data_IF_248364464237
#
_entry.id   IF_248364464237
#
_cell.length_a   1.000
_cell.length_b   1.000
_cell.length_c   1.000
_cell.angle_alpha   90.00
_cell.angle_beta   90.00
_cell.angle_gamma   90.00
#
_symmetry.space_group_name_H-M   'P 1'
#
loop_
_entity.id
_entity.type
_entity.pdbx_description
1 polymer ?
#
# COMPACT_ATOMS: atom_id res chain seq x y z
N UNK A 1 8.52 -13.98 15.06
CA UNK A 1 7.72 -15.00 14.86
C UNK A 1 6.80 -15.44 16.54
N UNK A 2 7.76 -15.97 16.78
CA UNK A 2 7.66 -16.51 18.34
C UNK A 2 6.46 -15.41 18.94
N UNK A 3 7.15 -13.97 19.44
CA UNK A 3 6.54 -13.17 19.67
C UNK A 3 4.83 -12.68 19.03
N UNK A 4 4.82 -12.85 18.17
CA UNK A 4 3.10 -12.48 17.56
C UNK A 4 2.62 -13.38 17.70
N UNK A 5 3.14 -14.79 17.60
CA UNK A 5 2.72 -16.12 17.68
C UNK A 5 1.66 -16.16 18.79
N UNK A 6 2.34 -16.03 20.03
CA UNK A 6 2.20 -15.86 21.38
C UNK A 6 0.77 -15.08 21.98
N UNK A 7 1.03 -13.98 21.53
CA UNK A 7 0.04 -12.86 21.45
C UNK A 7 -1.33 -12.84 20.65
N UNK A 8 -1.23 -13.80 19.81
CA UNK A 8 -1.94 -14.38 19.08
C UNK A 8 -3.05 -15.90 19.28
N UNK A 9 -1.97 -16.03 20.34
CA UNK A 9 -3.12 -17.65 20.69
C UNK A 9 -3.08 -17.40 22.00
N UNK A 10 -2.91 -16.20 22.95
CA UNK A 10 -3.07 -15.72 23.92
C UNK A 10 -4.77 -14.99 23.58
N UNK A 11 -5.13 -14.53 22.19
CA UNK A 11 -6.27 -13.68 22.12
C UNK A 11 -7.44 -14.77 21.23
N UNK A 12 -6.72 -15.48 20.75
CA UNK A 12 -7.27 -16.13 19.52
C UNK A 12 -6.92 -17.72 19.75
N UNK A 13 -7.66 -18.65 21.04
CA UNK A 13 -7.14 -19.74 21.06
C UNK A 13 -7.55 -20.81 20.78
N UNK A 14 -8.54 -20.81 19.58
CA UNK A 14 -8.95 -21.46 18.34
C UNK A 14 -9.15 -21.00 16.91
N UNK A 15 -7.80 -20.28 16.96
CA UNK A 15 -7.69 -19.80 15.61
C UNK A 15 -6.87 -21.21 15.00
N UNK A 16 -6.95 -21.85 13.52
CA UNK A 16 -6.26 -22.23 13.28
C UNK A 16 -5.11 -21.95 12.23
N UNK A 17 -4.40 -21.98 12.78
CA UNK A 17 -2.82 -21.78 12.46
C UNK A 17 -2.33 -22.62 11.45
N UNK A 18 -2.33 -22.31 10.24
CA UNK A 18 -1.82 -23.01 8.85
C UNK A 18 -0.75 -22.21 8.29
N UNK A 19 0.53 -23.06 8.27
CA UNK A 19 1.41 -23.08 7.71
C UNK A 19 2.92 -23.41 6.90
N UNK A 20 3.92 -23.09 6.83
CA UNK A 20 4.09 -24.32 5.73
C UNK A 20 5.96 -25.13 6.89
N UNK A 21 6.26 -25.79 6.41
CA UNK A 21 7.45 -26.82 7.28
C UNK A 21 8.68 -26.31 7.38
N UNK A 22 8.56 -27.00 8.28
CA UNK A 22 10.08 -26.53 9.04
C UNK A 22 10.39 -25.03 9.23
N UNK A 23 11.58 -23.96 9.14
CA UNK A 23 11.68 -22.75 9.48
C UNK A 23 10.71 -22.06 9.13
N UNK A 24 9.79 -22.46 7.56
CA UNK A 24 9.10 -21.16 7.13
C UNK A 24 7.78 -21.37 7.95
N UNK A 25 7.55 -21.49 9.12
CA UNK A 25 6.92 -21.51 10.05
C UNK A 25 6.43 -22.74 10.95
N UNK A 26 6.35 -23.67 10.43
CA UNK A 26 5.94 -24.59 11.79
C UNK A 26 7.10 -24.67 12.81
N UNK A 27 8.27 -24.53 12.61
CA UNK A 27 8.99 -24.81 13.88
C UNK A 27 8.96 -23.15 15.03
N UNK A 28 8.23 -22.34 13.80
CA UNK A 28 8.41 -21.14 15.17
C UNK A 28 6.68 -21.36 15.84
N UNK A 29 5.68 -22.02 15.37
CA UNK A 29 4.51 -22.67 15.62
C UNK A 29 4.64 -23.32 16.96
N UNK A 30 5.38 -24.39 16.46
CA UNK A 30 5.80 -25.82 17.85
C UNK A 30 6.17 -25.07 19.05
N UNK A 31 7.88 -24.16 18.74
CA UNK A 31 8.11 -23.53 19.54
C UNK A 31 7.35 -22.71 20.88
N UNK A 32 6.35 -22.08 20.34
CA UNK A 32 5.33 -21.48 21.32
C UNK A 32 3.93 -22.31 21.26
N UNK A 33 4.18 -23.56 21.35
CA UNK A 33 2.84 -24.99 21.50
C UNK A 33 1.49 -24.75 20.62
N UNK A 34 1.78 -24.10 20.11
CA UNK A 34 1.14 -24.20 18.40
C UNK A 34 1.28 -25.49 17.96
N UNK A 35 -0.17 -26.41 17.68
CA UNK A 35 0.25 -27.54 16.75
C UNK A 35 -0.75 -27.15 15.32
N UNK A 36 0.24 -26.41 13.98
CA UNK A 36 -0.28 -26.20 12.80
C UNK A 36 -0.53 -26.73 11.82
N UNK A 37 -1.49 -26.60 11.23
CA UNK A 37 -1.69 -27.09 9.50
C UNK A 37 -0.49 -26.75 8.68
N UNK A 38 0.07 -27.71 8.44
CA UNK A 38 1.28 -27.61 7.49
C UNK A 38 0.39 -28.23 5.88
N UNK A 39 0.77 -26.83 5.32
CA UNK A 39 -0.25 -26.69 3.64
C UNK A 39 0.57 -26.92 3.40
N UNK A 40 2.19 -26.85 3.18
CA UNK A 40 3.00 -27.29 2.26
C UNK A 40 4.52 -27.31 2.75
N UNK A 41 5.71 -28.48 2.60
CA UNK A 41 6.52 -28.70 3.08
C UNK A 41 7.91 -28.41 1.87
N UNK A 42 8.34 -27.32 1.79
CA UNK A 42 9.83 -27.34 0.71
C UNK A 42 10.86 -27.72 1.31
N UNK A 43 10.60 -28.90 1.92
CA UNK A 43 11.91 -29.62 2.36
C UNK A 43 11.92 -30.61 1.69
N UNK A 44 12.96 -30.36 0.56
CA UNK A 44 13.65 -31.33 -0.74
C UNK A 44 13.73 -30.89 -1.71
N UNK A 45 13.82 -29.14 -2.27
CA UNK A 45 14.33 -28.74 -3.24
C UNK A 45 15.32 -27.84 -2.89
N UNK A 46 16.21 -27.63 -2.19
CA UNK A 46 17.86 -27.04 -1.78
C UNK A 46 18.60 -27.94 -1.14
N UNK A 47 19.94 -27.57 -2.26
CA UNK A 47 21.30 -28.23 -1.54
C UNK A 47 21.25 -28.37 0.18
N UNK A 48 20.92 -27.20 0.47
CA UNK A 48 21.05 -27.05 1.94
C UNK A 48 19.34 -26.97 2.76
N UNK A 49 18.94 -28.07 4.01
CA UNK A 49 17.85 -28.37 4.54
C UNK A 49 16.77 -27.24 4.93
N UNK A 50 17.98 -25.45 5.03
CA UNK A 50 17.51 -24.56 5.94
C UNK A 50 17.31 -23.54 4.85
N UNK A 51 17.76 -23.50 3.89
CA UNK A 51 17.57 -22.43 2.69
C UNK A 51 16.52 -22.12 2.19
N UNK A 52 16.23 -21.41 1.89
CA UNK A 52 14.74 -21.03 1.63
C UNK A 52 14.91 -19.70 0.03
N UNK A 53 14.24 -19.01 -0.29
CA UNK A 53 14.28 -18.54 -1.31
C UNK A 53 13.09 -17.52 -1.61
N UNK A 54 12.65 -16.62 -2.30
CA UNK A 54 11.55 -15.92 -2.63
C UNK A 54 10.89 -16.47 -3.50
N UNK A 55 11.09 -17.49 -4.21
CA UNK A 55 10.28 -18.44 -5.13
C UNK A 55 9.48 -19.32 -4.06
N UNK A 56 9.99 -20.40 -3.08
CA UNK A 56 9.74 -20.79 -2.03
C UNK A 56 8.37 -20.01 -1.06
N UNK A 57 8.53 -18.65 -1.20
CA UNK A 57 7.48 -17.47 -0.46
C UNK A 57 6.34 -17.55 -1.14
N UNK A 58 6.66 -17.37 -3.05
CA UNK A 58 5.71 -17.15 -3.74
C UNK A 58 4.58 -18.73 -3.61
N UNK A 59 5.31 -19.72 -3.62
CA UNK A 59 4.51 -21.10 -3.77
C UNK A 59 3.97 -21.00 -2.27
N UNK A 60 4.53 -20.65 -1.22
CA UNK A 60 3.90 -20.68 0.29
C UNK A 60 2.65 -19.77 0.40
N UNK A 61 2.81 -18.87 -0.70
CA UNK A 61 1.50 -17.43 -0.45
C UNK A 61 0.48 -18.58 -1.30
N UNK A 62 0.75 -18.87 -2.57
CA UNK A 62 -0.22 -19.72 -3.44
C UNK A 62 -0.63 -21.26 -2.40
N UNK A 63 -0.04 -22.06 -2.08
CA UNK A 63 -0.77 -22.70 -1.05
C UNK A 63 -1.62 -22.56 0.51
N UNK A 64 -1.14 -21.47 0.45
CA UNK A 64 -1.90 -21.07 2.01
C UNK A 64 -3.73 -20.38 1.02
N UNK A 65 -3.20 -19.73 0.28
CA UNK A 65 -4.66 -18.84 0.14
C UNK A 65 -5.62 -20.27 -0.73
N UNK A 66 -4.57 -21.32 -1.47
CA UNK A 66 -5.41 -22.55 -1.57
C UNK A 66 -6.18 -23.10 -0.42
N UNK A 67 -5.77 -23.15 0.50
CA UNK A 67 -5.90 -23.39 2.05
C UNK A 67 -6.93 -22.68 2.55
N UNK A 68 -7.54 -21.87 1.64
CA UNK A 68 -8.42 -20.75 2.42
C UNK A 68 -8.38 -20.15 3.84
N UNK A 69 -7.26 -19.61 3.89
CA UNK A 69 -6.61 -18.72 5.00
C UNK A 69 -7.23 -17.55 5.02
N UNK A 70 -7.99 -16.96 6.30
CA UNK A 70 -8.45 -15.19 6.08
C UNK A 70 -7.23 -14.35 6.40
N UNK A 71 -6.37 -14.61 6.91
CA UNK A 71 -5.32 -13.90 6.94
C UNK A 71 -4.31 -14.21 6.87
N UNK A 72 -3.16 -13.60 5.61
CA UNK A 72 -1.55 -13.98 5.67
C UNK A 72 -1.00 -13.36 6.76
N UNK A 73 -0.46 -13.66 7.71
CA UNK A 73 0.72 -13.39 8.52
C UNK A 73 2.11 -13.67 8.25
N UNK A 74 2.54 -12.78 7.97
CA UNK A 74 4.25 -13.29 7.27
C UNK A 74 5.33 -12.18 8.19
N UNK A 75 6.65 -12.65 8.55
CA UNK A 75 7.85 -12.11 9.12
C UNK A 75 8.61 -12.19 8.64
N UNK A 76 9.93 -11.53 8.87
CA UNK A 76 10.71 -11.45 8.00
C UNK A 76 11.78 -12.91 7.17
N UNK A 77 12.08 -12.70 6.33
CA UNK A 77 12.69 -13.97 5.78
C UNK A 77 13.26 -13.80 4.22
N UNK A 78 13.75 -14.89 3.45
CA UNK A 78 14.29 -14.61 1.84
C UNK A 78 13.35 -13.68 1.03
N UNK A 79 12.20 -13.99 1.43
CA UNK A 79 10.84 -13.28 0.51
C UNK A 79 10.78 -12.01 1.14
N UNK A 80 10.09 -11.02 0.26
CA UNK A 80 9.65 -9.66 0.65
C UNK A 80 8.38 -9.27 0.79
N UNK A 81 7.39 -8.45 1.68
CA UNK A 81 6.76 -7.81 1.07
C UNK A 81 5.71 -7.19 0.20
N UNK A 82 6.62 -7.34 -0.99
CA UNK A 82 6.61 -6.79 -2.41
C UNK A 82 6.46 -8.30 -2.80
N UNK A 83 7.26 -9.64 -2.54
CA UNK A 83 6.46 -10.96 -3.40
C UNK A 83 5.44 -10.84 -2.78
N UNK A 84 5.40 -11.22 -1.64
CA UNK A 84 3.69 -11.81 -0.92
C UNK A 84 2.83 -11.04 -1.90
N UNK A 85 3.00 -9.38 -2.09
CA UNK A 85 1.80 -8.66 -2.58
C UNK A 85 1.56 -8.94 -3.62
N UNK A 86 2.55 -8.94 -4.54
CA UNK A 86 2.91 -9.28 -6.10
C UNK A 86 2.23 -10.42 -6.85
N UNK A 87 2.70 -11.80 -5.96
CA UNK A 87 2.12 -12.88 -5.38
C UNK A 87 0.38 -12.79 -5.75
N UNK A 88 -0.07 -11.88 -4.12
CA UNK A 88 -1.63 -11.94 -4.35
C UNK A 88 -2.06 -11.80 -5.23
N UNK A 89 -1.33 -10.31 -6.01
CA UNK A 89 -2.14 -9.94 -7.32
C UNK A 89 -2.13 -10.72 -8.51
N UNK A 90 -1.05 -11.38 -8.59
CA UNK A 90 -1.05 -12.53 -9.93
C UNK A 90 -2.37 -13.36 -9.69
N UNK A 91 -2.73 -13.84 -8.55
CA UNK A 91 -3.35 -15.49 -8.29
C UNK A 91 -4.90 -14.17 -7.94
N UNK A 92 -5.03 -13.29 -7.91
CA UNK A 92 -6.16 -12.27 -8.31
C UNK A 92 -6.86 -12.76 -6.52
N UNK A 93 -6.10 -13.13 -5.46
CA UNK A 93 -6.70 -12.97 -4.34
C UNK A 93 -6.72 -11.42 -3.42
N UNK A 94 -8.08 -11.95 -3.12
CA UNK A 94 -8.13 -10.21 -1.58
C UNK A 94 -8.06 -10.68 -0.35
N UNK A 95 -7.30 -11.37 -0.28
CA UNK A 95 -6.60 -12.05 0.89
C UNK A 95 -5.81 -11.27 2.30
N UNK A 96 -6.05 -10.39 3.27
CA UNK A 96 -5.82 -9.69 3.73
C UNK A 96 -4.08 -10.18 4.09
N UNK A 97 -3.22 -9.17 4.38
CA UNK A 97 -1.83 -9.77 4.78
C UNK A 97 -1.53 -8.72 6.18
N UNK A 98 -0.52 -9.12 6.61
CA UNK A 98 -0.06 -8.25 7.67
C UNK A 98 1.53 -8.96 8.09
N UNK A 99 2.45 -8.02 8.77
CA UNK A 99 3.45 -8.15 8.60
C UNK A 99 3.84 -7.90 9.70
N UNK A 100 4.79 -9.04 10.50
CA UNK A 100 5.32 -8.98 12.11
C UNK A 100 6.41 -8.14 11.82
N UNK A 101 7.11 -6.57 12.29
CA UNK A 101 8.30 -6.63 12.50
C UNK A 101 9.29 -7.15 12.86
N UNK A 102 10.50 -7.51 11.94
CA UNK A 102 11.36 -8.12 12.68
C UNK A 102 12.55 -7.33 11.69
N UNK A 103 12.79 -6.26 11.51
CA UNK A 103 13.92 -5.54 11.28
C UNK A 103 13.53 -3.81 10.41
N UNK A 104 14.65 -3.44 9.62
CA UNK A 104 14.70 -1.96 9.21
C UNK A 104 13.76 -2.03 7.72
N UNK A 105 12.98 -2.69 7.44
CA UNK A 105 11.32 -2.53 6.69
C UNK A 105 10.67 -1.91 7.11
N UNK A 106 11.22 -0.52 7.18
CA UNK A 106 9.68 0.14 7.75
C UNK A 106 8.98 1.08 6.86
N UNK A 107 9.71 1.19 5.62
CA UNK A 107 8.95 1.62 4.69
C UNK A 107 7.43 1.15 4.51
N UNK A 108 7.17 -0.12 4.11
CA UNK A 108 5.61 -0.53 3.39
C UNK A 108 4.74 -0.01 4.78
N UNK A 109 3.67 0.33 4.32
CA UNK A 109 2.52 0.40 5.73
C UNK A 109 1.84 -0.77 6.08
N UNK A 110 2.56 -1.88 5.82
CA UNK A 110 1.91 -3.45 5.77
C UNK A 110 1.93 -4.13 7.01
N UNK A 111 2.98 -3.31 7.80
CA UNK A 111 3.59 -3.90 8.70
C UNK A 111 2.92 -3.31 10.54
N UNK A 112 3.03 -4.26 11.29
CA UNK A 112 2.41 -3.95 12.80
C UNK A 112 3.39 -3.20 13.42
N UNK A 113 3.49 -2.18 14.74
CA UNK A 113 4.59 -1.21 14.99
C UNK A 113 5.21 -2.46 15.80
N UNK A 114 4.88 -2.94 16.52
CA UNK A 114 5.55 -4.06 17.39
C UNK A 114 5.37 -5.37 16.48
N UNK A 115 5.92 -6.68 17.29
CA UNK A 115 5.77 -8.15 16.97
C UNK A 115 4.59 -8.40 17.42
N UNK A 116 4.64 -8.08 19.24
CA UNK A 116 3.11 -8.31 20.06
C UNK A 116 1.78 -7.78 19.42
N UNK A 117 1.90 -6.23 18.81
CA UNK A 117 1.31 -5.66 18.12
C UNK A 117 0.40 -6.58 17.04
N UNK A 118 1.10 -6.93 16.14
CA UNK A 118 0.58 -7.77 15.00
C UNK A 118 0.13 -8.95 14.98
N UNK A 119 0.69 -9.66 16.48
CA UNK A 119 -0.08 -10.94 16.86
C UNK A 119 -1.65 -10.29 17.38
N UNK A 120 -1.89 -9.18 17.98
CA UNK A 120 -2.72 -8.62 18.55
C UNK A 120 -3.66 -8.34 17.88
N UNK A 121 -3.09 -7.96 16.49
CA UNK A 121 -4.11 -7.49 15.19
C UNK A 121 -4.95 -8.66 14.47
N UNK A 122 -3.73 -9.16 14.78
CA UNK A 122 -4.36 -10.65 13.35
C UNK A 122 -5.19 -11.63 14.56
N UNK A 123 -5.44 -10.99 15.47
CA UNK A 123 -6.46 -12.33 16.64
C UNK A 123 -7.85 -11.58 16.59
N UNK A 124 -7.85 -9.87 16.39
CA UNK A 124 -8.61 -9.04 16.84
C UNK A 124 -9.31 -8.50 15.81
N UNK A 125 -8.89 -8.08 14.52
CA UNK A 125 -9.36 -7.34 13.52
C UNK A 125 -10.56 -8.10 13.08
N UNK A 126 -11.81 -6.57 12.79
CA UNK A 126 -12.64 -6.62 12.02
C UNK A 126 -12.81 -6.02 10.43
N UNK A 127 -12.06 -5.28 10.47
CA UNK A 127 -11.57 -4.56 9.42
C UNK A 127 -10.34 -4.50 8.69
N UNK A 128 -10.08 -4.00 7.61
CA UNK A 128 -8.95 -4.01 6.61
C UNK A 128 -9.35 -2.96 5.88
N UNK A 129 -7.95 -2.20 5.82
CA UNK A 129 -8.13 -0.81 4.85
C UNK A 129 -6.40 -1.53 3.72
N UNK A 130 -6.88 -0.63 2.47
CA UNK A 130 -5.94 -0.64 1.45
C UNK A 130 -4.46 0.43 1.76
N UNK A 131 -3.63 -0.44 1.95
CA UNK A 131 -2.13 -0.09 2.52
C UNK A 131 -1.23 -0.43 1.54
N UNK A 132 -0.47 0.75 0.71
CA UNK A 132 0.66 0.69 -0.13
C UNK A 132 2.06 -0.42 0.60
N UNK A 133 2.28 -1.35 -0.41
CA UNK A 133 3.61 -2.02 -0.26
C UNK A 133 4.93 -1.29 -1.35
N UNK A 134 6.27 -1.06 -0.88
CA UNK A 134 6.78 -0.53 -0.88
C UNK A 134 8.20 -1.24 -1.34
N UNK A 135 8.52 -1.72 -2.35
CA UNK A 135 9.80 -1.88 -2.62
C UNK A 135 11.46 -0.88 -2.21
N UNK A 136 12.21 -0.94 -1.66
CA UNK A 136 13.22 0.21 -1.25
C UNK A 136 14.94 -0.63 -2.24
N UNK A 137 15.13 0.55 -2.56
CA UNK A 137 16.35 0.35 -3.27
C UNK A 137 17.65 0.34 -2.59
N UNK A 138 17.86 -0.59 -1.39
CA UNK A 138 18.82 -0.92 -0.72
C UNK A 138 20.31 -0.54 -0.72
N UNK A 139 20.65 -0.49 -2.28
CA UNK A 139 21.85 0.42 -2.82
C UNK A 139 21.60 1.37 -2.41
N UNK A 140 20.65 2.14 -2.65
CA UNK A 140 20.39 3.80 -3.29
C UNK A 140 20.83 3.95 -1.49
N UNK A 141 19.74 3.42 -0.08
CA UNK A 141 19.95 3.32 0.97
C UNK A 141 20.94 3.32 1.84
N UNK A 142 22.08 2.96 1.08
CA UNK A 142 23.55 2.56 1.87
C UNK A 142 24.17 3.94 1.14
N UNK A 143 23.68 4.25 0.09
CA UNK A 143 24.20 5.74 -0.54
C UNK A 143 23.90 6.49 0.40
N UNK A 144 22.65 6.54 1.38
CA UNK A 144 22.27 7.65 1.39
C UNK A 144 20.80 8.12 1.46
N UNK A 145 20.33 7.44 0.01
CA UNK A 145 19.13 8.39 -0.71
C UNK A 145 18.48 7.19 -0.56
N UNK A 146 16.99 7.15 -0.31
CA UNK A 146 16.10 6.58 0.12
C UNK A 146 15.61 6.13 -1.69
N UNK A 147 15.13 5.43 -1.93
CA UNK A 147 14.07 5.28 -3.06
C UNK A 147 13.18 4.16 -3.01
N UNK A 148 12.08 4.21 -3.37
CA UNK A 148 10.77 3.37 -2.94
C UNK A 148 9.76 3.46 -4.22
N UNK A 149 9.53 2.01 -4.48
CA UNK A 149 8.80 2.29 -5.54
C UNK A 149 7.19 1.51 -5.47
N UNK A 150 6.48 1.79 -5.18
CA UNK A 150 5.08 1.34 -5.17
C UNK A 150 5.12 -0.06 -5.87
N UNK A 151 4.78 -1.59 -5.32
CA UNK A 151 4.46 -2.50 -5.68
C UNK A 151 3.71 -2.85 -6.04
N UNK A 152 2.44 -3.16 -4.66
CA UNK A 152 1.47 -3.37 -4.40
C UNK A 152 0.26 -2.43 -3.51
N UNK A 153 -1.23 -2.45 -3.55
CA UNK A 153 -1.53 -1.55 -2.46
C UNK A 153 -2.49 -2.94 -2.14
N UNK A 154 -2.45 -3.23 -0.67
CA UNK A 154 -2.82 -4.79 0.03
C UNK A 154 -3.92 -4.27 0.73
N UNK A 155 -5.18 -4.96 1.27
CA UNK A 155 -5.99 -5.03 2.17
C UNK A 155 -4.90 -5.20 3.50
N UNK A 156 -5.16 -4.34 4.30
CA UNK A 156 -4.42 -4.50 5.61
C UNK A 156 -5.03 -4.68 7.09
N UNK A 157 -5.15 -5.36 8.31
CA UNK A 157 -5.82 -5.69 9.34
C UNK A 157 -5.40 -3.92 9.81
N UNK A 158 -6.65 -3.47 10.14
CA UNK A 158 -6.47 -2.11 11.13
C UNK A 158 -6.57 -2.63 12.42
N UNK A 159 -6.12 -2.52 13.56
CA UNK A 159 -6.44 -2.18 15.40
C UNK A 159 -7.86 -1.48 15.81
N UNK A 160 -8.74 -2.07 15.89
CA UNK A 160 -9.87 -1.83 16.42
C UNK A 160 -10.21 -0.96 17.25
N UNK A 161 -8.94 -0.79 18.18
CA UNK A 161 -8.92 -0.02 18.99
C UNK A 161 -8.83 2.05 18.77
N UNK A 162 -8.02 1.81 17.63
CA UNK A 162 -8.09 3.09 16.47
C UNK A 162 -9.32 3.64 15.86
N UNK A 163 -10.35 2.98 15.69
CA UNK A 163 -11.46 3.08 15.38
C UNK A 163 -12.41 3.85 16.27
N UNK A 164 -12.42 3.08 17.35
CA UNK A 164 -13.35 3.42 18.50
C UNK A 164 -13.38 4.83 18.98
N UNK A 165 -11.85 5.54 18.54
CA UNK A 165 -12.00 6.89 18.49
C UNK A 165 -12.72 8.02 17.56
N UNK A 166 -12.91 7.70 16.51
CA UNK A 166 -13.30 8.04 14.78
C UNK A 166 -14.75 7.86 14.42
N UNK A 167 -15.87 7.24 14.83
CA UNK A 167 -17.20 7.46 14.54
C UNK A 167 -17.36 8.78 14.00
N UNK A 168 -16.50 9.92 14.33
CA UNK A 168 -17.04 11.67 13.27
C UNK A 168 -16.11 12.23 12.38
N UNK A 169 -14.77 11.39 12.40
CA UNK A 169 -14.30 11.89 10.83
C UNK A 169 -13.56 11.15 10.46
N UNK A 170 -13.78 10.43 9.26
CA UNK A 170 -12.67 10.37 8.23
C UNK A 170 -11.45 9.42 8.12
N UNK A 171 -11.40 8.80 8.78
CA UNK A 171 -9.82 8.53 9.30
C UNK A 171 -8.97 7.37 8.07
N UNK A 172 -9.61 7.47 6.86
CA UNK A 172 -9.36 6.30 5.84
C UNK A 172 -9.37 7.14 4.22
N UNK A 173 -9.15 8.22 4.27
CA UNK A 173 -9.53 9.14 3.15
C UNK A 173 -11.04 9.61 2.84
N UNK A 174 -11.61 8.31 3.32
CA UNK A 174 -13.20 8.85 2.95
C UNK A 174 -13.47 9.88 3.04
N UNK A 175 -13.51 10.84 3.92
CA UNK A 175 -13.91 12.84 4.08
C UNK A 175 -12.88 12.94 2.90
N UNK A 176 -11.97 12.77 2.53
CA UNK A 176 -11.17 13.11 0.85
C UNK A 176 -11.87 13.38 -0.09
N UNK A 177 -12.21 11.55 -0.29
CA UNK A 177 -13.38 11.48 -1.30
C UNK A 177 -14.49 11.78 -1.42
N UNK A 178 -15.30 12.32 -0.51
CA UNK A 178 -16.42 12.73 -0.60
C UNK A 178 -16.64 14.36 -0.75
N UNK A 179 -15.22 14.72 -0.13
CA UNK A 179 -14.99 15.89 -0.75
C UNK A 179 -14.50 16.38 -1.86
N UNK A 180 -13.74 15.35 -3.04
CA UNK A 180 -13.63 15.39 -4.67
C UNK A 180 -14.98 15.43 -5.14
N UNK A 181 -15.35 14.65 -4.36
CA UNK A 181 -16.74 13.86 -5.45
C UNK A 181 -17.84 15.26 -4.99
N UNK A 182 -18.12 15.63 -4.39
CA UNK A 182 -18.78 16.63 -4.03
C UNK A 182 -18.38 17.96 -4.80
N UNK A 183 -17.48 18.10 -5.30
CA UNK A 183 -16.66 19.11 -6.23
C UNK A 183 -16.41 18.64 -7.55
N UNK A 184 -16.85 17.42 -8.22
CA UNK A 184 -16.36 17.28 -9.48
C UNK A 184 -17.37 18.04 -10.51
N UNK A 185 -16.52 18.06 -11.52
CA UNK A 185 -17.50 18.93 -12.63
C UNK A 185 -17.07 18.18 -13.48
N UNK A 186 -18.81 17.34 -14.18
CA UNK A 186 -18.99 16.05 -15.35
C UNK A 186 -18.21 16.68 -16.59
N UNK A 187 -17.78 17.80 -17.09
CA UNK A 187 -17.42 18.09 -17.96
C UNK A 187 -15.99 18.02 -18.12
N UNK A 188 -15.06 18.65 -17.05
CA UNK A 188 -13.73 18.35 -16.70
C UNK A 188 -12.85 16.74 -16.83
N UNK A 189 -11.63 16.91 -16.85
CA UNK A 189 -11.04 15.28 -17.19
C UNK A 189 -9.96 15.25 -15.79
N UNK A 190 -10.73 14.36 -15.05
CA UNK A 190 -9.85 13.79 -13.94
C UNK A 190 -8.83 12.45 -14.48
N UNK A 191 -7.44 12.90 -13.71
CA UNK A 191 -6.47 11.81 -14.14
C UNK A 191 -5.70 11.69 -12.75
N UNK A 192 -6.25 9.89 -12.55
CA UNK A 192 -6.44 9.54 -10.92
C UNK A 192 -4.91 8.99 -10.60
N UNK A 193 -4.01 9.79 -10.00
CA UNK A 193 -2.45 9.08 -9.86
C UNK A 193 -3.17 7.59 -8.95
N UNK A 194 -1.87 6.70 -8.88
CA UNK A 194 -2.03 5.42 -8.26
C UNK A 194 -2.10 5.41 -6.67
N UNK A 195 -2.26 4.51 -5.95
CA UNK A 195 -2.42 4.38 -4.14
C UNK A 195 -3.53 4.65 -3.43
N UNK A 196 -3.37 4.11 -1.79
CA UNK A 196 -5.29 3.68 -1.65
C UNK A 196 -5.41 4.95 -1.81
N UNK A 197 -5.10 6.00 -1.51
CA UNK A 197 -6.01 7.50 -1.10
C UNK A 197 -6.76 7.82 -2.36
N UNK A 198 -5.87 8.06 -3.29
CA UNK A 198 -6.45 7.95 -4.90
C UNK A 198 -7.82 6.97 -4.85
N UNK A 199 -7.30 5.66 -4.64
CA UNK A 199 -8.67 4.80 -4.89
C UNK A 199 -9.37 5.01 -4.24
N UNK A 200 -9.63 5.40 -3.09
CA UNK A 200 -10.90 5.61 -2.15
C UNK A 200 -11.79 6.83 -3.16
N UNK A 201 -11.06 7.92 -3.66
CA UNK A 201 -11.65 9.01 -4.71
C UNK A 201 -12.31 8.11 -5.46
N UNK A 202 -11.52 7.25 -6.62
CA UNK A 202 -12.65 6.38 -7.28
C UNK A 202 -13.34 5.70 -7.40
N UNK A 203 -13.14 5.36 -6.09
CA UNK A 203 -14.31 4.20 -5.83
C UNK A 203 -15.11 5.07 -5.34
N UNK A 204 -15.12 6.35 -4.60
CA UNK A 204 -16.83 7.59 -4.59
C UNK A 204 -17.24 7.93 -5.81
N UNK A 205 -16.30 7.29 -7.20
CA UNK A 205 -16.43 8.09 -8.35
C UNK A 205 -17.39 7.10 -8.86
N UNK A 206 -17.41 5.58 -8.65
CA UNK A 206 -18.03 5.01 -8.80
C UNK A 206 -17.50 3.66 -9.47
N UNK A 207 -16.17 3.72 -9.42
CA UNK A 207 -15.23 2.55 -10.71
C UNK A 207 -14.51 2.04 -9.29
N UNK A 208 -13.95 0.80 -10.16
CA UNK A 208 -12.59 -0.03 -8.93
C UNK A 208 -11.14 0.73 -9.77
N UNK A 209 -10.45 1.33 -9.34
CA UNK A 209 -9.32 1.98 -9.83
C UNK A 209 -8.30 0.93 -9.86
N UNK A 210 -7.26 1.35 -10.90
CA UNK A 210 -5.78 0.13 -11.58
C UNK A 210 -4.73 0.95 -9.92
N UNK A 211 -4.69 -0.20 -9.05
CA UNK A 211 -3.95 0.67 -7.79
C UNK A 211 -2.33 0.78 -7.91
N UNK A 212 -1.90 0.82 -9.12
CA UNK A 212 -0.63 0.96 -9.28
C UNK A 212 -0.52 1.73 -10.85
N UNK A 213 -1.32 2.16 -11.42
CA UNK A 213 -1.53 2.74 -12.44
C UNK A 213 -2.67 4.00 -12.49
N UNK A 214 -2.47 4.67 -13.38
CA UNK A 214 -3.03 6.01 -13.57
C UNK A 214 -4.41 6.19 -13.78
N UNK A 215 -5.37 6.37 -14.19
CA UNK A 215 -6.62 6.11 -14.18
C UNK A 215 -7.37 7.43 -14.74
N UNK A 216 -8.03 7.43 -15.60
CA UNK A 216 -8.71 8.45 -16.65
C UNK A 216 -10.35 9.11 -16.64
N UNK A 217 -10.82 9.63 -15.71
CA UNK A 217 -12.26 9.76 -15.21
C UNK A 217 -13.08 10.87 -16.29
N UNK A 218 -13.96 11.35 -16.61
CA UNK A 218 -14.99 12.35 -17.03
C UNK A 218 -16.12 11.90 -17.30
N UNK A 219 -17.04 11.82 -16.29
CA UNK A 219 -18.77 11.22 -16.34
C UNK A 219 -18.41 9.98 -16.08
N UNK A 220 -17.89 9.26 -16.09
CA UNK A 220 -17.32 7.64 -16.46
C UNK A 220 -16.04 8.08 -16.30
N UNK A 221 -15.37 6.30 -16.47
CA UNK A 221 -14.25 5.87 -16.50
C UNK A 221 -13.79 6.03 -18.23
N UNK A 222 -12.82 6.62 -18.87
CA UNK A 222 -12.47 6.61 -20.04
C UNK A 222 -11.40 5.92 -20.29
N UNK A 223 -10.25 5.76 -19.30
CA UNK A 223 -8.99 4.64 -19.64
C UNK A 223 -8.59 4.41 -18.19
N UNK A 224 -8.37 3.21 -18.29
CA UNK A 224 -7.84 2.53 -17.12
C UNK A 224 -6.57 1.62 -17.36
N UNK A 225 -5.56 2.29 -16.07
CA UNK A 225 -4.18 1.98 -16.38
C UNK A 225 -3.78 2.64 -17.53
N UNK A 226 -3.62 3.57 -17.34
CA UNK A 226 -3.38 4.45 -18.80
C UNK A 226 -1.61 4.68 -18.91
N UNK A 227 -1.41 4.53 -19.85
CA UNK A 227 -0.09 5.03 -20.47
C UNK A 227 0.09 7.13 -20.76
N UNK A 228 1.17 7.61 -20.77
CA UNK A 228 1.04 8.39 -21.52
C UNK A 228 0.20 8.83 -22.14
N UNK A 229 0.34 8.32 -23.26
CA UNK A 229 -0.41 8.48 -24.37
C UNK A 229 -1.84 8.51 -24.45
N UNK A 230 -2.17 7.60 -23.61
CA UNK A 230 -3.40 7.25 -23.32
C UNK A 230 -4.46 8.80 -22.12
N UNK A 231 -3.32 9.12 -21.55
CA UNK A 231 -3.71 10.49 -20.60
C UNK A 231 -4.06 11.63 -21.93
N UNK A 232 -2.84 11.64 -22.65
CA UNK A 232 -3.00 12.78 -23.26
C UNK A 232 -3.88 12.75 -24.01
N UNK A 233 -4.42 11.46 -24.96
CA UNK A 233 -5.36 11.67 -26.07
C UNK A 233 -7.39 11.90 -24.60
N UNK A 234 -7.33 11.45 -24.23
CA UNK A 234 -8.32 11.60 -23.07
C UNK A 234 -8.74 13.00 -22.39
N UNK A 235 -6.78 13.96 -22.42
CA UNK A 235 -7.60 15.14 -21.72
C UNK A 235 -8.07 15.98 -22.60
N UNK A 236 -8.79 17.01 -21.79
CA UNK A 236 -9.99 18.17 -22.23
C UNK A 236 -10.05 18.96 -21.00
N UNK A 237 -10.01 20.20 -21.36
CA UNK A 237 -9.49 21.52 -20.49
C UNK A 237 -11.34 21.54 -19.97
N UNK A 238 -10.96 22.09 -18.50
CA UNK A 238 -10.14 21.73 -17.27
C UNK A 238 -9.82 19.97 -17.22
N UNK A 239 -8.50 20.20 -17.10
CA UNK A 239 -7.88 18.89 -16.59
C UNK A 239 -7.53 18.85 -14.90
N UNK A 240 -7.62 18.02 -14.18
CA UNK A 240 -7.30 17.82 -12.78
C UNK A 240 -6.35 16.85 -12.64
N UNK A 241 -4.89 16.68 -12.20
CA UNK A 241 -4.63 15.81 -11.43
C UNK A 241 -4.78 15.71 -10.45
N UNK A 242 -4.89 14.04 -9.87
CA UNK A 242 -5.58 13.95 -8.58
C UNK A 242 -4.46 13.12 -8.07
N UNK A 243 -3.40 13.22 -7.13
CA UNK A 243 -1.94 12.99 -6.76
C UNK A 243 -2.03 12.64 -4.96
N UNK A 244 -1.36 11.25 -4.45
CA UNK A 244 -1.36 11.18 -3.35
C UNK A 244 0.31 11.31 -2.99
N UNK A 245 0.97 11.52 -1.94
CA UNK A 245 2.47 11.33 -1.88
C UNK A 245 2.15 9.47 -1.50
N UNK A 246 3.26 9.49 -2.15
CA UNK A 246 3.10 7.64 -2.02
C UNK A 246 4.65 7.41 -1.55
N UNK A 247 4.82 6.62 -0.41
CA UNK A 247 5.24 6.32 0.77
C UNK A 247 6.11 7.27 1.98
N UNK A 248 7.14 6.47 2.44
CA UNK A 248 7.08 7.66 3.81
C UNK A 248 8.20 8.78 3.10
N UNK A 249 8.41 9.13 2.08
CA UNK A 249 9.44 9.99 1.34
C UNK A 249 8.75 11.12 1.22
N UNK A 250 7.50 11.59 0.89
CA UNK A 250 6.57 12.35 0.21
C UNK A 250 6.42 12.74 -1.06
N UNK A 251 6.70 11.95 -2.21
CA UNK A 251 7.43 12.03 -3.78
C UNK A 251 5.60 12.13 -3.71
N UNK A 252 5.40 13.26 -4.56
CA UNK A 252 3.99 13.25 -5.28
C UNK A 252 3.71 12.97 -6.73
N UNK A 253 5.22 13.12 -7.37
CA UNK A 253 4.99 13.11 -8.37
C UNK A 253 6.08 12.75 -9.23
N UNK A 254 6.13 11.60 -10.86
CA UNK A 254 7.61 11.31 -11.13
C UNK A 254 7.68 9.49 -10.96
N UNK A 255 7.64 9.49 -9.34
CA UNK A 255 8.41 8.01 -8.58
C UNK A 255 7.22 7.26 -8.77
N UNK A 256 6.74 6.37 -9.20
CA UNK A 256 5.82 5.23 -9.30
C UNK A 256 4.48 6.03 -9.96
N UNK A 257 4.57 7.31 -10.62
CA UNK A 257 3.32 7.84 -11.32
C UNK A 257 4.27 8.94 -12.67
N UNK A 258 4.77 7.49 -13.48
CA UNK A 258 6.04 8.22 -14.66
C UNK A 258 4.90 8.88 -15.75
N UNK A 259 3.91 8.18 -15.54
CA UNK A 259 2.16 8.71 -16.85
C UNK A 259 2.14 9.59 -16.66
N UNK A 260 2.29 10.72 -15.59
CA UNK A 260 2.16 11.95 -15.19
C UNK A 260 3.07 12.75 -15.80
N UNK A 261 3.82 13.38 -17.19
CA UNK A 261 4.70 13.40 -17.57
C UNK A 261 4.70 15.11 -17.64
N UNK A 262 6.04 15.76 -18.20
CA UNK A 262 5.49 17.41 -18.00
C UNK A 262 4.29 17.71 -19.17
N UNK A 263 4.68 16.76 -20.21
CA UNK A 263 3.21 17.21 -20.77
C UNK A 263 1.60 16.76 -20.99
N UNK A 264 1.87 15.89 -19.82
CA UNK A 264 0.17 15.96 -19.20
C UNK A 264 -0.07 16.82 -18.11
N UNK A 265 1.11 17.18 -17.46
CA UNK A 265 1.16 18.29 -16.11
C UNK A 265 0.77 19.88 -16.35
N UNK A 266 1.49 19.95 -17.92
CA UNK A 266 1.69 21.63 -18.01
C UNK A 266 0.03 21.89 -18.87
N UNK A 267 -0.59 20.72 -18.80
CA UNK A 267 -2.37 20.90 -19.55
C UNK A 267 -3.39 20.46 -18.08
N UNK A 268 -2.90 20.62 -16.63
CA UNK A 268 -3.55 20.17 -15.94
C UNK A 268 -2.95 20.56 -14.33
N UNK A 269 -3.82 21.34 -13.48
CA UNK A 269 -4.16 21.50 -12.26
C UNK A 269 -3.45 20.54 -11.59
N UNK A 270 -2.54 20.27 -10.56
CA UNK A 270 -2.66 19.31 -9.46
C UNK A 270 -2.90 19.60 -8.37
N UNK A 271 -3.92 18.66 -8.09
CA UNK A 271 -4.34 18.80 -6.55
C UNK A 271 -4.14 17.32 -5.65
N UNK A 272 -3.69 18.05 -4.55
CA UNK A 272 -2.73 17.08 -3.95
C UNK A 272 -3.89 16.34 -2.50
N UNK A 273 -3.71 15.28 -2.42
CA UNK A 273 -4.43 14.50 -1.45
C UNK A 273 -3.96 13.61 -1.01
N UNK A 274 -4.35 13.80 0.65
CA UNK A 274 -3.23 12.76 1.60
C UNK A 274 -4.11 12.73 3.05
N UNK A 275 -4.02 11.65 3.52
CA UNK A 275 -4.92 11.18 4.95
C UNK A 275 -3.80 12.03 6.16
N UNK A 276 -4.17 12.23 7.05
CA UNK A 276 -3.32 13.02 7.84
C UNK A 276 -1.66 12.15 8.65
N UNK A 277 -2.19 10.46 8.51
CA UNK A 277 -1.35 9.51 8.75
C UNK A 277 -0.34 10.03 7.90
N UNK A 278 -0.24 10.02 6.87
CA UNK A 278 0.69 9.73 5.63
C UNK A 278 1.36 11.25 5.48
N UNK A 279 1.21 12.27 6.17
CA UNK A 279 1.22 13.84 6.53
C UNK A 279 2.14 13.78 7.52
N UNK A 280 1.69 12.77 8.74
CA UNK A 280 2.27 13.40 9.75
C UNK A 280 4.13 12.67 9.84
N UNK A 281 5.06 12.33 9.35
CA UNK A 281 6.09 11.57 9.26
C UNK A 281 7.27 12.48 8.04
N UNK A 282 6.39 13.30 7.21
CA UNK A 282 7.10 13.97 6.38
C UNK A 282 7.39 15.55 6.94
N UNK A 283 8.46 15.84 6.33
CA UNK A 283 8.78 16.94 5.90
C UNK A 283 8.98 17.75 5.45
N UNK A 284 8.73 17.39 4.22
CA UNK A 284 8.19 17.93 2.62
C UNK A 284 7.36 17.48 1.71
N UNK A 285 6.71 17.61 1.18
CA UNK A 285 6.59 17.04 -0.36
C UNK A 285 7.56 16.92 -1.32
N UNK A 286 7.98 15.52 -2.25
CA UNK A 286 8.92 15.88 -3.17
C UNK A 286 8.53 15.91 -4.80
N UNK A 287 9.11 16.55 -5.87
CA UNK A 287 8.96 16.42 -6.83
C UNK A 287 9.63 15.87 -7.57
N UNK A 288 10.13 14.94 -8.82
CA UNK A 288 10.64 13.92 -9.03
C UNK A 288 10.73 13.59 -10.90
N UNK A 289 10.47 14.64 -11.51
CA UNK A 289 10.24 14.72 -12.75
C UNK A 289 10.96 14.16 -13.65
N UNK A 290 10.27 14.15 -14.94
CA UNK A 290 11.69 13.97 -15.97
C UNK A 290 11.55 15.48 -16.84
N UNK A 291 10.87 16.85 -16.11
CA UNK A 291 11.41 18.06 -16.24
C UNK A 291 11.68 19.23 -15.22
N UNK A 292 13.09 19.19 -15.06
CA UNK A 292 13.48 20.05 -14.37
C UNK A 292 12.97 21.57 -13.72
N UNK A 293 12.31 21.55 -15.04
CA UNK A 293 11.73 22.93 -15.30
C UNK A 293 10.22 23.46 -14.40
N UNK A 294 9.70 22.20 -14.74
CA UNK A 294 8.33 22.03 -13.88
C UNK A 294 8.83 21.44 -12.70
N UNK A 295 9.49 21.12 -12.42
CA UNK A 295 9.92 20.89 -11.07
C UNK A 295 10.31 22.41 -9.95
N UNK A 296 11.34 22.94 -10.38
CA UNK A 296 11.54 24.21 -9.78
C UNK A 296 9.96 25.29 -9.82
N UNK A 297 9.55 24.96 -10.64
CA UNK A 297 7.93 25.90 -10.87
C UNK A 297 7.35 25.45 -10.06
N UNK A 298 7.10 24.35 -9.77
CA UNK A 298 6.59 23.07 -8.71
C UNK A 298 6.41 23.46 -7.23
N UNK A 299 7.97 23.60 -6.75
CA UNK A 299 8.27 24.34 -5.69
C UNK A 299 7.62 25.08 -5.07
N UNK A 300 7.37 24.78 -3.53
CA UNK A 300 6.88 25.54 -2.91
C UNK A 300 5.98 25.80 -1.76
N UNK A 301 4.72 26.58 -1.17
CA UNK A 301 3.88 25.99 -0.04
C UNK A 301 2.76 25.40 -1.32
N UNK A 302 1.98 24.32 -1.27
CA UNK A 302 1.23 23.60 -1.85
C UNK A 302 -0.16 23.28 -0.66
N UNK A 303 -1.62 23.13 -0.89
CA UNK A 303 -2.74 23.32 0.03
C UNK A 303 -2.83 21.79 -0.42
N UNK A 304 -2.95 20.45 0.53
CA UNK A 304 -3.00 19.67 0.29
C UNK A 304 -4.52 18.89 1.29
N UNK A 305 -4.84 18.42 0.64
CA UNK A 305 -7.05 18.11 1.34
C UNK A 305 -6.52 16.66 1.90
N UNK A 306 -6.97 16.87 3.31
CA UNK A 306 -6.64 15.88 4.44
C UNK A 306 -8.02 15.39 4.66
N UNK A 307 -9.10 16.46 4.17
CA UNK A 307 -10.65 15.85 4.69
C UNK A 307 -11.45 16.18 3.55
N UNK A 308 -12.98 16.53 4.24
CA UNK A 308 -13.86 16.56 3.14
C UNK A 308 -13.73 18.43 3.03
N UNK A 309 -13.79 19.45 3.75
CA UNK A 309 -12.95 20.52 3.41
C UNK A 309 -12.34 20.33 4.42
N UNK A 310 -11.01 20.13 4.47
CA UNK A 310 -9.99 20.27 5.43
C UNK A 310 -8.79 20.43 4.70
N UNK A 311 -8.01 21.10 4.80
CA UNK A 311 -6.84 21.63 3.72
C UNK A 311 -5.53 21.69 4.91
N UNK A 312 -4.55 21.67 4.54
CA UNK A 312 -3.49 21.71 5.15
C UNK A 312 -1.85 22.22 4.52
N UNK A 313 -1.36 23.07 4.44
CA UNK A 313 -0.39 23.88 3.41
C UNK A 313 1.38 22.95 3.58
N UNK A 314 1.75 22.60 3.03
CA UNK A 314 2.72 21.36 2.87
C UNK A 314 3.24 22.08 1.60
N UNK A 315 5.12 22.24 2.19
CA UNK A 315 6.19 22.77 1.37
C UNK A 315 6.56 21.67 0.02
N UNK A 316 6.86 21.81 -0.54
CA UNK A 316 7.33 21.24 -1.84
C UNK A 316 8.59 21.50 -2.42
N UNK A 317 9.64 20.36 -2.02
CA UNK A 317 11.27 20.38 -2.52
C UNK A 317 11.80 20.07 -3.42
#
# INVERSE_FOLDING_TARGET
AETALRALSERAPDVTLMTVGGAMGADAARAVGIDPVVVTDPEGAHAEPTATTAADTRAAVRAMVEAGIDLLLFVGGDGTATDIGTELDAIDAATPMLGVPAGVKIYSSVFGVTPEDAGRIAATFESVTDREVLDVDEDAVREGEVRTTLRAVRPVPIDGSVQASKQLSGGDGGGIAAGIAAGVDREATYVLGPGSTVGTVARELGFEPSPLGVDVWRDGVLVRDASEDGILTAIRDPTVVIVSPIGGQGVVLGRGNQQLSSAVLERSTVEIVATPSKLAGLDCLRVDTDDPAFDAAFRGWHRVRTGRNEYELVEVR
#
